data_IF_650198555918
#
_entry.id   IF_650198555918
#
_cell.length_a   1.000
_cell.length_b   1.000
_cell.length_c   1.000
_cell.angle_alpha   90.00
_cell.angle_beta   90.00
_cell.angle_gamma   90.00
#
_symmetry.space_group_name_H-M   'P 1'
#
loop_
_entity.id
_entity.type
_entity.pdbx_description
1 polymer ?
#
# COMPACT_ATOMS: atom_id res chain seq x y z
N UNK A 1 35.11 -10.61 11.67
CA UNK A 1 35.39 -8.95 12.46
C UNK A 1 35.40 -7.57 12.44
N UNK A 2 36.10 -7.64 11.10
CA UNK A 2 36.06 -6.26 10.30
C UNK A 2 34.48 -5.62 10.39
N UNK A 3 33.34 -6.29 9.76
CA UNK A 3 32.31 -6.00 9.53
C UNK A 3 31.67 -5.31 10.21
N UNK A 4 31.52 -6.68 11.98
CA UNK A 4 30.99 -6.30 13.24
C UNK A 4 31.31 -4.95 13.58
N UNK A 5 32.91 -4.65 13.49
CA UNK A 5 33.68 -3.08 14.16
C UNK A 5 32.89 -1.83 13.31
N UNK A 6 32.70 -2.02 11.72
CA UNK A 6 32.18 -1.23 10.65
C UNK A 6 30.28 -0.83 11.67
N UNK A 7 30.01 -1.88 12.05
CA UNK A 7 28.29 -1.91 12.32
C UNK A 7 27.91 -1.26 13.52
N UNK A 8 28.96 -1.73 14.81
CA UNK A 8 29.54 -1.21 16.07
C UNK A 8 29.81 0.64 16.07
N UNK A 9 30.33 0.70 15.29
CA UNK A 9 30.54 2.21 15.09
C UNK A 9 29.28 3.17 14.66
N UNK A 10 28.81 2.13 13.83
CA UNK A 10 26.85 3.25 13.71
C UNK A 10 26.26 2.50 14.46
N UNK A 11 26.34 2.14 16.04
CA UNK A 11 25.29 1.35 17.20
C UNK A 11 24.77 0.69 16.23
N UNK A 12 24.92 -0.10 15.45
CA UNK A 12 24.41 -1.71 14.91
C UNK A 12 25.31 -2.85 15.54
N UNK A 13 24.30 -3.54 16.52
CA UNK A 13 24.81 -4.62 17.31
C UNK A 13 24.56 -5.99 16.38
N UNK A 14 25.45 -6.41 15.88
CA UNK A 14 25.29 -7.98 15.16
C UNK A 14 26.48 -8.92 15.65
N UNK A 15 26.03 -10.72 15.56
CA UNK A 15 26.66 -11.20 15.95
C UNK A 15 27.50 -12.16 14.96
N UNK A 16 28.66 -12.41 14.82
CA UNK A 16 29.53 -13.26 14.11
C UNK A 16 28.29 -14.21 13.16
N UNK A 17 27.33 -14.76 14.20
CA UNK A 17 26.77 -16.51 13.69
C UNK A 17 25.56 -15.66 13.25
N UNK A 18 25.13 -14.43 13.38
CA UNK A 18 24.19 -13.65 12.46
C UNK A 18 24.55 -13.51 11.20
N UNK A 19 25.34 -12.92 11.02
CA UNK A 19 26.55 -12.48 9.81
C UNK A 19 26.04 -14.00 8.85
N UNK A 20 26.99 -14.96 9.54
CA UNK A 20 26.97 -16.36 8.89
C UNK A 20 25.97 -17.07 8.29
N UNK A 21 24.69 -16.59 9.00
CA UNK A 21 23.61 -17.09 8.79
C UNK A 21 22.72 -16.37 7.96
N UNK A 22 23.12 -14.96 7.52
CA UNK A 22 22.69 -14.43 6.51
C UNK A 22 23.53 -14.61 5.16
N UNK A 23 24.55 -15.03 5.37
CA UNK A 23 25.57 -15.11 4.17
C UNK A 23 25.16 -16.46 3.93
N UNK A 24 24.53 -17.44 4.42
CA UNK A 24 23.90 -19.03 3.61
C UNK A 24 22.95 -18.92 3.51
N UNK A 25 22.18 -17.91 3.63
CA UNK A 25 21.12 -17.83 2.85
C UNK A 25 20.51 -16.89 2.17
N UNK A 26 22.19 -16.62 1.13
CA UNK A 26 22.36 -15.89 0.18
C UNK A 26 21.79 -14.68 0.09
N UNK A 27 21.57 -13.69 1.59
CA UNK A 27 21.18 -12.27 1.45
C UNK A 27 22.72 -11.10 2.01
N UNK A 28 23.54 -11.93 2.23
CA UNK A 28 24.84 -11.10 2.35
C UNK A 28 25.90 -11.63 1.48
N UNK A 29 26.69 -11.01 0.65
CA UNK A 29 27.74 -11.57 -0.13
C UNK A 29 28.93 -12.55 0.60
N UNK A 30 29.98 -13.47 0.16
CA UNK A 30 30.50 -14.29 0.99
C UNK A 30 31.86 -13.17 0.31
N UNK A 31 32.48 -12.64 1.53
CA UNK A 31 33.76 -12.05 1.64
C UNK A 31 34.69 -12.84 0.37
N UNK A 32 35.51 -11.90 -0.57
CA UNK A 32 36.75 -12.27 -1.11
C UNK A 32 37.81 -12.86 0.03
N UNK A 33 38.06 -13.48 0.13
CA UNK A 33 39.30 -14.01 1.17
C UNK A 33 40.63 -14.51 0.23
N UNK A 34 41.88 -13.44 0.67
CA UNK A 34 43.20 -13.89 0.38
C UNK A 34 43.72 -15.07 1.34
N UNK A 35 45.03 -15.76 0.33
CA UNK A 35 45.27 -16.30 1.41
C UNK A 35 47.04 -15.83 1.54
N UNK A 36 47.04 -15.41 2.98
CA UNK A 36 48.51 -15.32 3.52
C UNK A 36 49.83 -16.02 3.23
N UNK A 37 49.50 -17.33 2.55
CA UNK A 37 50.88 -18.36 2.10
C UNK A 37 50.49 -19.77 3.24
N UNK A 38 51.43 -20.92 2.98
CA UNK A 38 51.28 -21.91 3.61
C UNK A 38 51.30 -21.48 5.56
N UNK A 39 50.41 -22.26 6.02
CA UNK A 39 50.36 -21.99 7.47
C UNK A 39 50.02 -20.83 8.26
N UNK A 40 49.80 -19.64 7.37
CA UNK A 40 49.39 -18.19 7.83
C UNK A 40 47.86 -18.19 7.96
N UNK A 41 47.09 -18.86 7.34
CA UNK A 41 45.51 -18.73 7.18
C UNK A 41 45.07 -17.57 6.20
N UNK A 42 43.81 -16.83 6.08
CA UNK A 42 43.50 -16.39 4.83
C UNK A 42 43.19 -14.82 5.84
N UNK A 43 43.17 -13.68 5.13
CA UNK A 43 42.44 -12.55 5.28
C UNK A 43 41.41 -12.02 4.83
N UNK A 44 40.40 -10.84 5.08
CA UNK A 44 39.55 -10.38 4.35
C UNK A 44 40.10 -8.80 4.17
N UNK A 45 40.91 -9.08 2.78
CA UNK A 45 41.38 -7.95 2.62
C UNK A 45 40.61 -6.24 2.69
N UNK A 46 39.40 -6.11 1.62
CA UNK A 46 38.28 -5.04 1.83
C UNK A 46 37.42 -5.55 1.78
N UNK A 47 36.55 -4.87 2.96
CA UNK A 47 34.81 -5.01 3.65
C UNK A 47 34.06 -4.26 2.21
N UNK A 48 33.65 -4.71 1.40
CA UNK A 48 32.70 -3.86 0.51
C UNK A 48 31.96 -3.47 1.40
N UNK A 49 31.34 -1.63 1.19
CA UNK A 49 30.67 -0.67 1.49
C UNK A 49 29.07 -1.49 1.63
N UNK A 50 28.82 -2.24 0.32
CA UNK A 50 27.40 -2.74 0.78
C UNK A 50 26.93 -3.64 1.14
N UNK A 51 28.44 -4.56 1.67
CA UNK A 51 27.96 -5.80 2.44
C UNK A 51 27.54 -5.00 3.97
N UNK A 52 28.22 -4.35 4.45
CA UNK A 52 27.95 -3.29 6.52
C UNK A 52 26.74 -2.72 5.71
N UNK A 53 26.52 -1.88 4.47
CA UNK A 53 25.14 -0.77 4.26
C UNK A 53 23.69 -2.07 4.56
N UNK A 54 23.85 -3.37 3.76
CA UNK A 54 23.08 -4.23 3.78
C UNK A 54 23.03 -5.32 4.72
N UNK A 55 24.36 -5.84 5.84
CA UNK A 55 23.88 -6.00 6.87
C UNK A 55 23.15 -5.28 7.86
N UNK A 56 23.34 -3.78 7.80
CA UNK A 56 22.90 -3.10 9.03
C UNK A 56 21.40 -2.88 8.06
N UNK A 57 20.90 -2.95 7.05
CA UNK A 57 19.28 -2.97 6.50
C UNK A 57 18.97 -4.33 7.67
N UNK A 58 19.75 -5.54 7.10
CA UNK A 58 19.00 -6.84 8.01
C UNK A 58 19.22 -6.70 9.28
N UNK A 59 19.83 -6.10 9.75
CA UNK A 59 20.12 -5.73 11.36
C UNK A 59 18.74 -5.25 11.91
N UNK A 60 18.03 -4.01 11.35
CA UNK A 60 17.29 -2.90 10.97
C UNK A 60 16.09 -3.99 11.19
N UNK A 61 15.69 -4.88 9.82
CA UNK A 61 14.63 -5.71 9.91
C UNK A 61 14.28 -6.95 10.76
N UNK A 62 15.72 -7.57 10.86
CA UNK A 62 15.47 -8.85 11.40
C UNK A 62 15.24 -8.66 12.74
N UNK A 63 13.54 -9.29 13.44
CA UNK A 63 13.44 -9.45 14.89
C UNK A 63 13.40 -10.85 15.33
N UNK A 64 14.33 -11.03 16.66
CA UNK A 64 13.73 -12.25 17.12
C UNK A 64 12.45 -12.93 17.30
N UNK A 65 12.39 -14.28 17.04
CA UNK A 65 11.18 -14.94 16.57
C UNK A 65 9.77 -14.48 15.18
N UNK A 66 10.56 -13.65 14.68
CA UNK A 66 10.40 -13.49 13.43
C UNK A 66 10.54 -14.31 12.13
N UNK A 67 10.11 -14.51 11.31
CA UNK A 67 10.28 -15.10 9.43
C UNK A 67 11.70 -13.99 9.15
N UNK A 68 12.09 -14.80 8.83
CA UNK A 68 13.40 -13.43 7.55
C UNK A 68 12.91 -12.78 6.61
N UNK A 69 12.12 -13.65 5.82
CA UNK A 69 11.79 -13.71 4.46
C UNK A 69 10.67 -12.30 4.67
N UNK A 70 10.26 -11.43 5.94
CA UNK A 70 9.75 -10.49 6.34
C UNK A 70 10.67 -9.02 6.14
N UNK A 71 11.73 -9.57 6.68
CA UNK A 71 13.03 -8.61 6.81
C UNK A 71 13.37 -8.45 5.61
N UNK A 72 12.89 -9.44 4.41
CA UNK A 72 13.90 -8.71 3.19
C UNK A 72 12.62 -8.26 2.34
N UNK A 73 11.38 -8.36 3.10
CA UNK A 73 10.41 -7.37 2.11
C UNK A 73 10.76 -5.90 2.88
N UNK A 74 10.83 -5.75 4.53
CA UNK A 74 10.98 -4.61 4.86
C UNK A 74 12.25 -3.70 4.01
N UNK A 75 13.35 -4.75 4.36
CA UNK A 75 14.72 -4.24 3.09
C UNK A 75 14.15 -3.88 1.83
N UNK A 76 13.68 -4.78 1.35
CA UNK A 76 13.18 -4.07 -0.33
C UNK A 76 12.82 -2.67 -0.37
N UNK A 77 11.39 -2.81 0.16
CA UNK A 77 10.72 -1.44 0.71
C UNK A 77 11.34 -0.36 0.84
N UNK A 78 12.44 -0.25 1.97
CA UNK A 78 13.35 1.05 2.33
C UNK A 78 14.79 1.05 1.13
N UNK A 79 14.73 -0.31 0.89
CA UNK A 79 16.04 0.33 -0.50
C UNK A 79 15.25 1.18 -1.72
N UNK A 80 13.69 0.95 -1.80
CA UNK A 80 13.18 1.54 -2.59
C UNK A 80 13.04 3.64 -2.36
N UNK A 81 13.14 3.47 -0.86
CA UNK A 81 12.66 5.13 -0.52
C UNK A 81 13.18 6.23 -0.84
N UNK A 82 13.06 7.08 -1.20
CA UNK A 82 14.02 8.40 -1.64
C UNK A 82 14.73 8.36 -0.68
N UNK A 83 16.17 9.11 -1.12
CA UNK A 83 16.93 9.53 -0.18
C UNK A 83 16.97 11.34 0.36
N UNK A 84 16.83 10.49 1.46
CA UNK A 84 16.75 11.79 2.33
C UNK A 84 18.31 12.47 3.05
N UNK A 85 18.59 13.65 2.46
CA UNK A 85 19.89 14.63 3.05
C UNK A 85 20.22 13.88 3.98
N UNK A 86 21.69 13.54 3.99
CA UNK A 86 22.39 13.09 4.63
C UNK A 86 22.39 11.30 5.16
N UNK A 87 21.22 10.81 4.60
CA UNK A 87 20.96 9.51 4.92
C UNK A 87 21.42 8.92 3.48
N UNK A 88 22.27 7.35 4.37
CA UNK A 88 22.71 6.71 3.25
C UNK A 88 22.01 5.61 2.55
N UNK A 89 22.45 5.44 1.45
CA UNK A 89 21.82 4.67 0.51
C UNK A 89 21.24 3.25 0.97
N UNK A 90 20.62 2.72 1.01
CA UNK A 90 20.41 1.42 1.12
C UNK A 90 20.54 0.54 0.34
N UNK A 91 21.35 -0.47 0.27
CA UNK A 91 21.86 -1.69 -1.11
C UNK A 91 20.29 -2.25 -1.35
N UNK A 92 20.26 -2.83 -2.65
CA UNK A 92 19.33 -3.91 -3.09
C UNK A 92 19.45 -4.76 -2.37
N UNK A 93 18.41 -5.44 -1.92
CA UNK A 93 18.73 -7.05 -1.60
C UNK A 93 18.84 -7.79 -2.65
N UNK A 94 18.94 -9.25 -2.33
CA UNK A 94 18.98 -10.26 -3.80
C UNK A 94 17.77 -10.58 -4.06
N UNK A 95 17.51 -10.25 -5.62
CA UNK A 95 16.07 -9.75 -6.36
C UNK A 95 15.61 -11.77 -5.87
N UNK A 96 15.93 -12.84 -5.54
CA UNK A 96 15.81 -14.24 -5.73
C UNK A 96 15.21 -14.54 -3.89
N UNK A 97 15.67 -13.87 -2.65
CA UNK A 97 15.54 -13.62 -1.68
C UNK A 97 13.92 -13.08 -1.97
N UNK A 98 14.12 -11.46 -2.17
CA UNK A 98 12.62 -10.92 -2.58
C UNK A 98 11.66 -11.95 -3.16
N UNK A 99 11.68 -12.39 -4.09
CA UNK A 99 10.65 -13.68 -4.59
C UNK A 99 10.23 -14.04 -3.91
N UNK A 100 11.11 -14.82 -3.12
CA UNK A 100 10.56 -15.82 -2.31
C UNK A 100 10.38 -15.40 -1.50
N UNK A 101 10.19 -14.45 -0.30
CA UNK A 101 9.42 -13.66 0.65
C UNK A 101 8.38 -13.31 -0.25
N UNK A 102 8.37 -12.81 -1.07
CA UNK A 102 7.05 -12.38 -1.53
C UNK A 102 5.66 -13.63 -1.97
N UNK A 103 6.51 -14.71 -2.73
CA UNK A 103 5.96 -15.82 -2.92
C UNK A 103 4.78 -16.21 -1.91
N UNK A 104 5.89 -16.80 -0.46
CA UNK A 104 5.84 -17.09 0.91
C UNK A 104 4.57 -16.36 1.52
N UNK A 105 4.95 -14.70 1.49
CA UNK A 105 3.83 -14.31 2.04
C UNK A 105 2.28 -14.55 1.34
N UNK A 106 2.64 -14.36 -0.35
CA UNK A 106 1.25 -14.29 -0.91
C UNK A 106 0.75 -15.31 -0.82
N UNK A 107 1.08 -16.57 -1.03
CA UNK A 107 0.38 -18.35 -0.85
C UNK A 107 0.04 -18.49 0.62
N UNK A 108 -0.09 -17.21 1.50
CA UNK A 108 -0.89 -17.25 2.71
C UNK A 108 -1.38 -16.06 3.04
N UNK A 109 -1.74 -15.14 1.95
CA UNK A 109 -2.52 -14.45 2.58
C UNK A 109 -4.02 -14.28 2.78
N UNK A 110 -4.76 -13.45 3.31
CA UNK A 110 -6.34 -14.12 3.50
C UNK A 110 -6.28 -13.75 1.80
N UNK A 111 -6.34 -12.82 1.72
CA UNK A 111 -7.28 -13.33 -0.33
C UNK A 111 -6.73 -14.24 -1.27
N UNK A 112 -5.55 -14.78 -0.66
CA UNK A 112 -5.15 -16.45 -1.26
C UNK A 112 -6.32 -17.78 -0.77
N UNK A 113 -5.75 -17.42 0.25
CA UNK A 113 -6.95 -18.36 1.01
C UNK A 113 -8.61 -18.10 0.66
N UNK A 114 -9.15 -17.12 0.22
CA UNK A 114 -10.30 -16.92 0.15
C UNK A 114 -10.87 -17.01 -1.19
N UNK A 115 -9.36 -16.81 -2.38
CA UNK A 115 -9.59 -17.68 -3.65
C UNK A 115 -9.18 -19.46 -3.69
N UNK A 116 -8.47 -19.80 -2.84
CA UNK A 116 -8.55 -21.21 -2.57
C UNK A 116 -9.75 -21.45 -2.44
N UNK A 117 -10.55 -20.96 -1.15
CA UNK A 117 -11.65 -21.57 -0.60
C UNK A 117 -12.85 -21.63 -1.53
N UNK A 118 -12.99 -20.55 -2.18
CA UNK A 118 -14.18 -19.94 -3.55
C UNK A 118 -13.72 -21.30 -4.64
N UNK A 119 -12.46 -21.22 -5.12
CA UNK A 119 -12.43 -22.55 -6.46
C UNK A 119 -12.35 -23.57 -5.42
N UNK A 120 -12.24 -24.18 -4.34
CA UNK A 120 -12.83 -25.97 -3.92
C UNK A 120 -14.33 -25.75 -3.80
N UNK A 121 -14.85 -24.56 -3.18
CA UNK A 121 -16.19 -24.48 -3.22
C UNK A 121 -17.11 -24.61 -4.61
N UNK A 122 -16.38 -24.09 -5.89
CA UNK A 122 -17.25 -24.04 -7.31
C UNK A 122 -17.92 -25.26 -7.20
N UNK A 123 -18.98 -25.68 -7.15
CA UNK A 123 -20.29 -26.57 -8.24
C UNK A 123 -20.16 -27.57 -7.02
N UNK A 124 -20.27 -26.97 -6.01
CA UNK A 124 -20.92 -27.50 -4.41
C UNK A 124 -22.15 -26.82 -4.52
N UNK A 125 -22.70 -25.89 -5.36
CA UNK A 125 -24.32 -25.22 -4.91
C UNK A 125 -23.91 -24.33 -4.14
N UNK A 126 -25.16 -23.80 -3.60
CA UNK A 126 -25.27 -22.85 -2.44
C UNK A 126 -25.10 -23.52 -1.01
N UNK A 127 -24.91 -24.59 -0.67
CA UNK A 127 -23.65 -24.60 0.38
C UNK A 127 -22.17 -24.41 0.51
N UNK A 128 -21.91 -24.68 -0.64
CA UNK A 128 -20.09 -24.10 -1.26
C UNK A 128 -20.44 -22.69 -0.98
N UNK A 129 -21.40 -21.82 -1.72
CA UNK A 129 -21.30 -20.40 -1.22
C UNK A 129 -21.15 -19.63 0.02
N UNK A 130 -22.26 -20.14 0.65
CA UNK A 130 -23.00 -20.17 2.45
C UNK A 130 -21.16 -20.06 3.06
N UNK A 131 -20.25 -21.48 2.56
CA UNK A 131 -19.33 -21.76 3.13
C UNK A 131 -17.74 -21.07 3.64
N UNK A 132 -18.21 -20.33 1.67
CA UNK A 132 -17.27 -19.59 1.46
C UNK A 132 -17.82 -17.87 2.02
N UNK A 133 -19.12 -17.26 2.22
CA UNK A 133 -19.73 -16.07 2.65
C UNK A 133 -19.22 -16.19 3.98
N UNK A 134 -19.34 -17.31 4.25
CA UNK A 134 -19.28 -17.43 6.20
C UNK A 134 -17.98 -17.62 6.52
N UNK A 135 -16.71 -17.91 5.63
CA UNK A 135 -15.52 -17.83 6.02
C UNK A 135 -14.73 -16.57 5.73
N UNK A 136 -15.53 -15.80 4.67
CA UNK A 136 -15.10 -14.48 4.73
C UNK A 136 -15.40 -13.51 5.51
N UNK A 137 -16.39 -13.44 6.27
CA UNK A 137 -16.78 -12.87 7.73
C UNK A 137 -16.09 -12.81 8.57
N UNK A 138 -15.18 -14.01 8.78
CA UNK A 138 -14.46 -14.38 9.36
C UNK A 138 -13.08 -14.05 9.50
N UNK A 139 -12.65 -13.78 8.04
CA UNK A 139 -11.21 -13.58 7.35
C UNK A 139 -11.26 -12.29 7.37
N UNK A 140 -12.24 -11.44 6.97
CA UNK A 140 -12.56 -10.07 6.08
C UNK A 140 -12.77 -8.98 7.62
N UNK A 141 -11.53 -8.22 7.88
CA UNK A 141 -12.17 -6.97 8.59
C UNK A 141 -13.05 -6.39 8.16
N UNK A 142 -14.22 -5.57 8.53
CA UNK A 142 -14.65 -4.75 7.89
C UNK A 142 -13.72 -3.28 7.95
N UNK A 143 -13.90 -3.07 6.51
CA UNK A 143 -12.52 -1.53 6.17
C UNK A 143 -13.83 -0.81 6.00
N UNK A 144 -13.23 0.20 7.10
CA UNK A 144 -14.30 1.27 6.75
C UNK A 144 -13.10 2.28 5.86
N UNK A 145 -13.18 2.40 4.47
CA UNK A 145 -12.61 3.27 3.71
C UNK A 145 -12.48 4.88 4.31
N UNK A 146 -11.13 5.43 3.72
CA UNK A 146 -11.05 6.63 4.05
C UNK A 146 -12.27 7.57 3.12
N UNK A 147 -12.74 8.25 4.05
CA UNK A 147 -14.03 9.45 3.45
C UNK A 147 -12.82 9.92 2.46
N UNK A 148 -13.91 10.90 1.21
CA UNK A 148 -13.40 11.27 -0.09
C UNK A 148 -12.49 12.76 0.68
N UNK A 149 -11.83 12.90 0.64
CA UNK A 149 -10.62 14.42 1.29
C UNK A 149 -10.80 14.91 0.71
N UNK A 150 -11.64 15.36 -0.43
CA UNK A 150 -12.45 16.65 -0.62
C UNK A 150 -13.62 17.02 0.33
N UNK A 151 -14.58 15.83 0.28
CA UNK A 151 -15.72 15.90 1.24
C UNK A 151 -14.99 16.04 2.60
N UNK A 152 -14.10 15.55 3.33
CA UNK A 152 -13.41 15.71 4.88
C UNK A 152 -12.93 17.14 4.57
N UNK A 153 -12.31 18.13 3.67
CA UNK A 153 -12.05 19.18 3.39
C UNK A 153 -13.25 20.10 3.63
N UNK A 154 -13.83 19.89 3.50
CA UNK A 154 -15.39 20.58 2.99
C UNK A 154 -16.35 20.66 4.30
N UNK A 155 -16.44 19.64 4.86
CA UNK A 155 -16.88 19.47 6.32
C UNK A 155 -16.03 20.14 7.23
N UNK A 156 -14.84 19.91 7.48
CA UNK A 156 -13.57 20.85 8.15
C UNK A 156 -13.96 22.03 7.84
N UNK A 157 -13.47 22.94 6.91
CA UNK A 157 -13.94 23.94 6.63
C UNK A 157 -15.35 24.82 6.74
N UNK A 158 -16.53 24.44 6.92
CA UNK A 158 -17.56 24.38 7.20
C UNK A 158 -17.99 24.29 8.66
N UNK A 159 -17.12 23.41 9.46
CA UNK A 159 -17.08 23.73 10.67
C UNK A 159 -17.94 22.63 11.46
N UNK A 160 -18.62 21.63 10.22
CA UNK A 160 -19.16 20.68 10.33
C UNK A 160 -18.75 18.99 10.68
N UNK A 161 -19.31 17.97 11.43
CA UNK A 161 -18.59 16.98 11.63
C UNK A 161 -18.46 15.85 9.96
N UNK A 162 -17.24 15.55 10.53
CA UNK A 162 -16.74 14.78 9.19
C UNK A 162 -17.32 13.91 8.44
N UNK A 163 -18.01 13.92 7.22
CA UNK A 163 -18.96 12.82 7.02
C UNK A 163 -17.63 11.08 6.99
N UNK A 164 -18.32 10.44 8.29
CA UNK A 164 -18.05 9.21 8.19
C UNK A 164 -19.04 8.65 7.11
N UNK A 165 -18.62 8.33 5.79
CA UNK A 165 -19.84 7.25 4.75
C UNK A 165 -20.39 6.70 6.08
N UNK A 166 -21.71 6.45 6.40
CA UNK A 166 -22.45 5.65 7.28
C UNK A 166 -22.30 4.51 6.84
N UNK A 167 -21.74 3.90 5.33
CA UNK A 167 -21.68 2.98 5.03
C UNK A 167 -20.15 3.09 3.69
N UNK A 168 -19.57 2.81 4.59
CA UNK A 168 -18.04 2.88 3.76
C UNK A 168 -18.22 1.37 2.98
N UNK A 169 -17.38 1.22 1.94
CA UNK A 169 -17.59 -0.32 1.18
C UNK A 169 -17.69 -1.47 1.89
N UNK A 170 -18.76 -1.87 1.90
CA UNK A 170 -19.17 -3.26 2.51
C UNK A 170 -17.60 -4.39 2.13
N UNK A 171 -17.30 -4.79 3.44
CA UNK A 171 -16.36 -6.01 3.07
C UNK A 171 -17.45 -7.39 1.92
N UNK A 172 -18.65 -7.20 1.95
CA UNK A 172 -19.71 -7.78 1.21
C UNK A 172 -19.17 -7.52 -0.11
N UNK A 173 -18.64 -6.29 -0.78
CA UNK A 173 -18.23 -6.09 -2.35
C UNK A 173 -16.98 -6.97 -2.21
N UNK A 174 -15.91 -6.97 -1.30
CA UNK A 174 -14.60 -7.23 -1.94
C UNK A 174 -15.22 -8.80 -1.60
N UNK A 175 -16.08 -9.24 -0.76
CA UNK A 175 -16.31 -10.69 -1.13
C UNK A 175 -17.11 -11.47 -1.98
N UNK A 176 -17.82 -10.77 -2.80
CA UNK A 176 -18.76 -10.74 -4.15
C UNK A 176 -17.42 -10.70 -5.03
N UNK A 177 -16.68 -9.80 -5.00
CA UNK A 177 -15.89 -10.26 -6.29
C UNK A 177 -14.19 -11.55 -6.03
N UNK A 178 -14.42 -11.58 -4.50
CA UNK A 178 -13.12 -13.17 -4.19
C UNK A 178 -14.59 -14.38 -4.99
N UNK A 179 -15.68 -14.17 -5.08
CA UNK A 179 -16.67 -15.32 -5.06
C UNK A 179 -16.73 -15.43 -6.72
N UNK A 180 -16.91 -14.17 -7.14
CA UNK A 180 -16.79 -14.13 -8.91
C UNK A 180 -15.62 -14.68 -9.22
N UNK A 181 -14.37 -14.66 -8.68
CA UNK A 181 -13.52 -14.76 -8.78
C UNK A 181 -13.04 -16.52 -8.95
N UNK A 182 -13.60 -17.02 -7.91
CA UNK A 182 -13.33 -18.33 -7.48
C UNK A 182 -14.29 -19.14 -7.73
N UNK A 183 -15.84 -19.10 -7.66
CA UNK A 183 -17.15 -19.66 -8.47
C UNK A 183 -17.01 -19.54 -9.77
N UNK A 184 -16.89 -18.44 -10.25
CA UNK A 184 -16.98 -17.85 -11.75
C UNK A 184 -18.17 -17.05 -11.40
N UNK A 185 -18.34 -15.82 -12.48
CA UNK A 185 -18.96 -14.50 -12.13
C UNK A 185 -20.97 -15.25 -12.46
N UNK A 186 -21.11 -16.41 -13.25
CA UNK A 186 -22.34 -16.93 -13.58
C UNK A 186 -23.47 -17.61 -12.20
N UNK A 187 -22.13 -17.97 -11.21
CA UNK A 187 -22.40 -18.88 -9.95
C UNK A 187 -22.92 -17.31 -9.23
N UNK A 188 -22.52 -16.34 -8.99
CA UNK A 188 -22.12 -15.00 -7.87
C UNK A 188 -23.50 -14.15 -8.46
N UNK A 189 -23.57 -14.09 -9.69
CA UNK A 189 -24.84 -13.40 -10.31
C UNK A 189 -24.37 -11.94 -10.56
N UNK A 190 -25.47 -11.40 -11.86
CA UNK A 190 -24.65 -9.68 -12.03
C UNK A 190 -25.49 -8.54 -10.46
N UNK A 191 -26.09 -9.26 -9.99
CA UNK A 191 -26.32 -7.94 -8.93
C UNK A 191 -25.21 -7.94 -8.06
N UNK A 192 -25.40 -8.97 -7.31
CA UNK A 192 -23.80 -9.17 -6.27
C UNK A 192 -22.25 -8.25 -7.08
N UNK A 193 -22.33 -8.79 -8.09
CA UNK A 193 -21.26 -8.11 -8.92
C UNK A 193 -21.43 -6.63 -9.15
N UNK A 194 -22.46 -6.64 -8.86
CA UNK A 194 -22.46 -4.64 -9.26
C UNK A 194 -22.33 -4.32 -7.78
N UNK A 195 -22.79 -4.68 -7.17
CA UNK A 195 -22.26 -4.53 -5.54
C UNK A 195 -20.85 -4.49 -5.79
N UNK A 196 -19.87 -4.96 -5.69
CA UNK A 196 -18.92 -5.93 -5.71
C UNK A 196 -17.87 -4.25 -6.63
N UNK A 197 -18.81 -3.99 -8.20
CA UNK A 197 -18.21 -3.29 -8.89
C UNK A 197 -18.35 -1.48 -8.13
N UNK A 198 -19.44 -0.95 -7.92
CA UNK A 198 -19.70 -0.20 -7.10
C UNK A 198 -19.21 0.35 -6.25
N UNK A 199 -18.79 -1.15 -5.10
CA UNK A 199 -18.31 -0.64 -3.85
C UNK A 199 -16.74 -0.38 -4.01
N UNK A 200 -16.36 -0.99 -5.57
CA UNK A 200 -14.85 -0.40 -5.78
C UNK A 200 -14.86 0.77 -6.21
N UNK A 201 -15.62 1.52 -6.49
CA UNK A 201 -15.96 2.94 -7.38
C UNK A 201 -15.49 2.64 -8.51
N UNK A 202 -15.79 1.16 -9.24
CA UNK A 202 -15.17 0.73 -10.72
C UNK A 202 -15.83 2.27 -11.77
N UNK A 203 -15.45 3.25 -12.45
CA UNK A 203 -16.03 3.99 -12.98
C UNK A 203 -16.78 4.81 -12.80
N UNK A 204 -16.57 5.03 -11.69
CA UNK A 204 -17.77 5.86 -10.71
C UNK A 204 -19.05 5.90 -11.28
N UNK A 205 -19.52 4.57 -11.33
CA UNK A 205 -20.65 3.77 -12.17
C UNK A 205 -21.57 3.37 -10.53
N UNK A 206 -22.73 3.72 -10.49
CA UNK A 206 -23.52 3.34 -9.10
C UNK A 206 -24.02 1.62 -9.20
N UNK A 207 -24.30 1.43 -8.18
CA UNK A 207 -24.58 -0.45 -8.14
C UNK A 207 -26.14 -0.50 -9.36
N UNK A 208 -26.86 0.47 -9.76
CA UNK A 208 -27.75 0.22 -10.40
C UNK A 208 -27.43 0.44 -11.76
N UNK A 209 -26.30 1.19 -11.83
CA UNK A 209 -25.65 1.41 -13.23
C UNK A 209 -24.82 -0.25 -13.87
N UNK A 210 -24.42 -0.27 -12.93
CA UNK A 210 -23.48 -1.73 -13.18
C UNK A 210 -24.58 -3.00 -13.06
N UNK A 211 -25.67 -3.18 -12.51
CA UNK A 211 -26.28 -3.88 -12.50
C UNK A 211 -27.26 -3.82 -13.94
N UNK A 212 -27.87 -3.17 -14.46
CA UNK A 212 -27.88 -2.55 -15.57
C UNK A 212 -27.04 -3.02 -16.54
N UNK A 213 -25.97 -2.73 -16.72
CA UNK A 213 -24.66 -3.23 -18.09
C UNK A 213 -24.77 -4.66 -17.69
N UNK A 214 -24.46 -5.19 -16.33
CA UNK A 214 -24.24 -6.67 -16.62
C UNK A 214 -25.43 -8.03 -16.75
N UNK A 215 -26.81 -7.10 -16.02
CA UNK A 215 -27.87 -7.85 -16.92
C UNK A 215 -28.45 -7.67 -18.61
N UNK A 216 -27.80 -6.59 -18.77
CA UNK A 216 -27.48 -6.46 -20.29
C UNK A 216 -26.87 -7.24 -20.88
N UNK A 217 -25.49 -7.60 -20.21
CA UNK A 217 -24.19 -8.73 -20.73
C UNK A 217 -24.84 -10.51 -21.08
N UNK A 218 -25.76 -10.25 -19.54
CA UNK A 218 -26.33 -11.32 -19.36
C UNK A 218 -27.51 -12.02 -20.59
N UNK A 219 -27.93 -11.19 -20.56
CA UNK A 219 -29.33 -11.33 -22.26
C UNK A 219 -28.70 -11.19 -23.02
N UNK A 220 -27.51 -10.90 -23.38
CA UNK A 220 -26.64 -11.05 -25.01
C UNK A 220 -26.65 -9.47 -25.61
N UNK A 221 -27.48 -8.45 -25.15
CA UNK A 221 -27.82 -7.30 -25.58
C UNK A 221 -26.58 -6.78 -25.35
N UNK A 222 -25.41 -6.95 -26.18
CA UNK A 222 -24.06 -6.01 -26.24
C UNK A 222 -23.55 -6.72 -26.40
N UNK A 223 -21.59 -6.32 -26.81
CA UNK A 223 -20.63 -7.27 -27.08
C UNK A 223 -20.32 -7.98 -25.65
N UNK A 224 -19.69 -8.85 -25.85
CA UNK A 224 -19.81 -10.42 -24.88
C UNK A 224 -18.40 -9.71 -23.61
N UNK A 225 -19.28 -9.71 -22.62
CA UNK A 225 -18.10 -9.41 -21.41
C UNK A 225 -17.03 -9.98 -21.40
N UNK A 226 -15.58 -9.82 -21.72
CA UNK A 226 -14.44 -10.72 -21.53
C UNK A 226 -14.37 -10.72 -19.67
N UNK A 227 -14.74 -12.19 -19.40
CA UNK A 227 -14.03 -12.17 -17.73
C UNK A 227 -12.90 -12.31 -17.45
N UNK A 228 -11.86 -12.63 -18.70
CA UNK A 228 -10.38 -13.52 -18.27
C UNK A 228 -9.84 -12.92 -17.64
N UNK A 229 -9.58 -11.25 -17.53
CA UNK A 229 -9.06 -10.26 -16.67
C UNK A 229 -9.22 -10.48 -15.54
N UNK A 230 -10.88 -11.05 -14.51
CA UNK A 230 -10.49 -11.43 -12.86
C UNK A 230 -10.34 -12.61 -12.70
N UNK A 231 -10.34 -13.74 -13.72
CA UNK A 231 -9.67 -14.56 -13.24
C UNK A 231 -8.04 -14.70 -12.82
N UNK A 232 -7.63 -13.64 -14.16
CA UNK A 232 -6.01 -13.55 -14.05
C UNK A 232 -5.73 -12.81 -12.69
N UNK A 233 -6.56 -12.06 -12.28
CA UNK A 233 -6.41 -11.25 -11.27
C UNK A 233 -6.65 -11.93 -9.73
N UNK A 234 -7.12 -13.40 -9.68
CA UNK A 234 -7.30 -14.25 -9.07
C UNK A 234 -6.10 -14.70 -8.58
N UNK A 235 -4.85 -14.65 -9.11
CA UNK A 235 -3.60 -15.42 -9.35
C UNK A 235 -2.65 -14.55 -8.62
N UNK A 236 -3.17 -13.66 -7.68
CA UNK A 236 -1.73 -13.11 -7.19
C UNK A 236 -0.32 -13.25 -7.14
N UNK A 237 0.04 -14.64 -7.05
CA UNK A 237 1.34 -15.44 -6.84
C UNK A 237 1.88 -15.90 -8.38
N UNK A 238 1.39 -15.81 -9.26
CA UNK A 238 1.57 -15.96 -10.50
C UNK A 238 2.37 -15.25 -11.42
N UNK A 239 1.98 -14.14 -11.22
CA UNK A 239 3.30 -12.36 -11.53
C UNK A 239 4.46 -12.98 -11.31
N UNK A 240 3.87 -12.59 -9.85
CA UNK A 240 5.66 -12.81 -8.68
C UNK A 240 6.76 -13.77 -8.93
N UNK A 241 5.92 -14.90 -9.32
CA UNK A 241 6.79 -15.81 -9.63
C UNK A 241 7.32 -15.86 -11.08
N UNK A 242 6.75 -14.93 -12.26
CA UNK A 242 7.25 -14.97 -13.86
C UNK A 242 7.77 -13.68 -14.13
N UNK A 243 7.71 -12.57 -13.03
CA UNK A 243 8.60 -11.60 -12.99
C UNK A 243 10.10 -11.66 -13.34
N UNK A 244 10.21 -10.79 -14.20
CA UNK A 244 12.07 -10.21 -13.82
C UNK A 244 12.18 -9.63 -12.87
N UNK A 245 13.55 -9.69 -12.81
CA UNK A 245 14.35 -8.81 -11.31
C UNK A 245 13.44 -7.00 -11.29
N UNK A 246 13.82 -6.97 -13.04
CA UNK A 246 13.32 -5.13 -13.18
C UNK A 246 11.99 -5.36 -12.98
N UNK A 247 11.36 -6.15 -13.16
CA UNK A 247 9.86 -6.02 -12.77
C UNK A 247 9.63 -5.71 -11.28
N UNK A 248 9.59 -6.89 -11.04
CA UNK A 248 9.97 -6.64 -9.27
C UNK A 248 10.27 -5.09 -8.21
N UNK A 249 11.34 -4.71 -9.33
CA UNK A 249 11.97 -3.29 -8.64
C UNK A 249 11.04 -2.34 -9.34
N UNK A 250 10.58 -2.30 -10.15
CA UNK A 250 9.40 -1.47 -10.96
C UNK A 250 8.29 -1.43 -10.30
N UNK A 251 7.72 -2.55 -10.09
CA UNK A 251 6.35 -2.72 -9.31
C UNK A 251 6.79 -1.43 -7.97
N UNK A 252 7.79 -2.20 -7.42
CA UNK A 252 8.29 -1.30 -5.99
C UNK A 252 8.03 -0.05 -6.37
N UNK A 253 8.80 0.58 -7.07
CA UNK A 253 8.32 2.06 -7.54
C UNK A 253 7.16 2.81 -7.62
N UNK A 254 6.44 1.46 -8.59
CA UNK A 254 5.26 2.16 -8.62
C UNK A 254 4.65 2.37 -7.21
N UNK A 255 4.43 1.16 -6.42
CA UNK A 255 4.03 1.05 -5.04
C UNK A 255 4.24 2.45 -4.38
N UNK A 256 5.92 2.34 -3.97
CA UNK A 256 6.46 3.63 -3.17
C UNK A 256 6.05 4.98 -3.79
N UNK A 257 5.96 5.54 -5.22
CA UNK A 257 5.61 6.55 -5.74
C UNK A 257 4.02 6.89 -5.50
N UNK A 258 3.33 6.02 -5.98
CA UNK A 258 1.65 5.87 -5.77
C UNK A 258 1.27 6.23 -4.31
N UNK A 259 2.02 5.61 -3.50
CA UNK A 259 2.10 5.84 -1.92
C UNK A 259 2.22 7.22 -1.15
N UNK A 260 3.57 8.05 -1.95
CA UNK A 260 3.54 9.77 -1.71
C UNK A 260 2.40 10.23 -2.39
N UNK A 261 1.74 10.20 -3.73
CA UNK A 261 0.78 10.67 -4.42
C UNK A 261 -0.65 10.51 -3.71
N UNK A 262 -1.01 9.39 -3.08
CA UNK A 262 -2.05 8.71 -2.12
C UNK A 262 -1.63 9.90 -0.94
N UNK A 263 -0.47 10.02 -0.33
CA UNK A 263 -0.33 10.66 1.07
C UNK A 263 -0.72 12.47 0.73
N UNK A 264 0.13 12.64 -0.34
CA UNK A 264 -0.73 14.07 -0.58
C UNK A 264 -2.03 14.43 -0.49
N UNK A 265 -2.66 13.63 -1.70
CA UNK A 265 -3.96 13.56 -1.87
C UNK A 265 -5.05 13.50 -0.35
N UNK A 266 -4.57 12.45 0.50
CA UNK A 266 -5.28 12.39 1.87
C UNK A 266 -5.43 13.45 2.98
N UNK A 267 -3.91 14.22 2.38
CA UNK A 267 -3.55 15.32 3.08
C UNK A 267 -4.34 16.81 2.72
N UNK A 268 -4.82 16.56 1.90
CA UNK A 268 -5.62 17.68 1.26
C UNK A 268 -7.14 17.48 2.31
N UNK A 269 -7.54 16.87 2.30
CA UNK A 269 -8.56 16.36 3.53
C UNK A 269 -8.42 16.90 4.83
N UNK A 270 -6.63 17.29 4.86
CA UNK A 270 -6.56 17.43 6.03
C UNK A 270 -6.11 18.68 6.03
N UNK A 271 -6.57 19.72 5.50
CA UNK A 271 -6.27 21.13 5.60
C UNK A 271 -4.74 21.52 4.59
N UNK A 272 -4.54 20.41 3.86
CA UNK A 272 -2.94 21.01 2.95
C UNK A 272 -3.44 21.70 2.47
N UNK A 273 -2.30 23.14 2.69
CA UNK A 273 -2.79 24.05 1.60
C UNK A 273 -2.52 23.71 -0.10
N UNK A 274 -3.77 24.16 -0.49
CA UNK A 274 -4.01 23.53 -2.17
C UNK A 274 -3.07 24.43 -3.11
N UNK A 275 -2.12 24.19 -3.54
CA UNK A 275 -1.45 24.83 -5.02
C UNK A 275 -1.70 24.46 -6.11
N UNK A 276 -1.67 24.71 -7.45
CA UNK A 276 -2.16 24.61 -8.85
C UNK A 276 -1.62 23.24 -9.04
N UNK A 277 -0.43 22.94 -8.61
CA UNK A 277 0.32 22.08 -8.85
C UNK A 277 -0.66 20.61 -8.10
N UNK A 278 -0.93 20.74 -6.77
CA UNK A 278 -1.21 19.70 -6.17
C UNK A 278 -2.59 19.36 -6.60
N UNK A 279 -3.30 20.54 -7.24
CA UNK A 279 -4.86 20.28 -7.39
C UNK A 279 -5.02 19.89 -8.31
N UNK A 280 -4.21 20.15 -9.65
CA UNK A 280 -3.63 18.78 -11.16
C UNK A 280 -3.31 17.52 -10.90
N UNK A 281 -2.71 17.00 -9.42
CA UNK A 281 -2.44 15.79 -9.49
C UNK A 281 -3.65 15.35 -8.82
N UNK A 282 -3.95 15.80 -7.98
CA UNK A 282 -5.81 15.53 -7.46
C UNK A 282 -6.78 15.21 -8.69
N UNK A 283 -6.75 15.85 -9.52
CA UNK A 283 -7.94 15.89 -10.43
C UNK A 283 -7.23 14.96 -11.26
N UNK A 284 -6.12 14.31 -11.82
CA UNK A 284 -5.60 13.36 -12.38
C UNK A 284 -5.59 11.97 -11.52
N UNK A 285 -5.71 12.05 -9.88
CA UNK A 285 -6.63 10.57 -9.70
C UNK A 285 -7.73 10.41 -9.57
N UNK A 286 -8.54 11.41 -9.75
CA UNK A 286 -10.31 12.04 -9.85
C UNK A 286 -10.62 11.13 -11.38
N UNK A 287 -9.80 11.91 -12.38
CA UNK A 287 -10.35 11.56 -13.83
C UNK A 287 -9.83 10.22 -13.90
N UNK A 288 -9.48 9.35 -13.60
CA UNK A 288 -9.26 7.61 -13.50
C UNK A 288 -10.06 7.02 -12.53
N UNK A 289 -10.94 7.43 -11.55
CA UNK A 289 -11.70 7.31 -10.18
C UNK A 289 -10.66 5.93 -9.62
N UNK A 290 -9.48 6.93 -9.55
CA UNK A 290 -8.39 5.59 -8.74
C UNK A 290 -8.97 5.63 -6.58
N UNK A 291 -9.38 6.76 -6.65
CA UNK A 291 -9.09 7.05 -5.11
C UNK A 291 -9.38 5.67 -4.32
N UNK A 292 -10.68 4.95 -4.30
CA UNK A 292 -11.33 3.83 -3.32
C UNK A 292 -9.98 2.98 -3.96
N UNK A 293 -9.84 2.78 -4.85
CA UNK A 293 -8.73 1.38 -5.40
C UNK A 293 -7.20 1.91 -4.53
N UNK A 294 -6.76 2.93 -4.16
CA UNK A 294 -5.22 3.78 -3.73
C UNK A 294 -5.75 3.63 -2.59
N UNK A 295 -6.75 3.80 -1.71
CA UNK A 295 -7.22 4.37 -0.47
C UNK A 295 -6.73 2.18 0.27
N UNK A 296 -7.88 1.70 -0.49
CA UNK A 296 -7.68 0.02 0.08
C UNK A 296 -6.20 -0.54 -0.08
N UNK A 297 -5.36 0.23 -1.89
CA UNK A 297 -4.50 -0.85 -2.07
C UNK A 297 -3.40 -0.06 -0.86
N UNK A 298 -2.94 1.15 -0.43
CA UNK A 298 -1.91 1.99 -0.10
C UNK A 298 -2.32 2.67 1.24
N UNK A 299 -1.74 1.51 2.09
CA UNK A 299 -1.54 1.53 3.47
C UNK A 299 -1.01 3.11 3.90
N UNK A 300 -0.71 3.96 4.42
CA UNK A 300 0.25 4.40 5.48
C UNK A 300 1.80 4.31 5.61
N UNK A 301 1.12 2.86 6.26
CA UNK A 301 2.67 2.16 7.06
C UNK A 301 1.96 0.71 6.68
N UNK A 302 2.26 -0.25 5.69
CA UNK A 302 1.59 -1.53 5.46
C UNK A 302 2.56 -2.36 6.52
N UNK A 303 2.09 -3.42 6.81
CA UNK A 303 2.64 -4.47 7.40
C UNK A 303 2.91 -5.28 6.12
N UNK A 304 4.33 -6.36 6.23
CA UNK A 304 4.99 -6.39 5.23
C UNK A 304 4.25 -7.62 3.96
N UNK A 305 2.54 -8.25 4.90
CA UNK A 305 1.83 -8.82 4.16
C UNK A 305 1.06 -7.53 3.40
N UNK A 306 0.60 -6.75 3.50
CA UNK A 306 0.10 -5.63 2.70
C UNK A 306 0.70 -5.26 1.86
N UNK A 307 2.57 -4.99 1.99
CA UNK A 307 3.57 -4.62 1.19
C UNK A 307 3.52 -5.76 0.29
N UNK A 308 3.40 -6.90 0.42
CA UNK A 308 3.45 -7.84 -1.08
C UNK A 308 2.29 -7.86 -1.77
N UNK A 309 0.54 -8.01 -1.15
CA UNK A 309 -0.33 -7.61 -1.69
C UNK A 309 -0.19 -6.70 -2.58
N UNK A 310 0.22 -5.41 -1.99
CA UNK A 310 -0.09 -3.99 -2.81
C UNK A 310 1.01 -3.65 -4.08
N UNK A 311 2.05 -4.29 -3.89
CA UNK A 311 2.95 -4.73 -4.66
C UNK A 311 2.72 -5.75 -5.94
N UNK A 312 2.06 -7.14 -5.81
CA UNK A 312 1.86 -7.61 -6.01
C UNK A 312 0.41 -7.02 -7.61
N UNK A 313 -0.79 -6.07 -7.06
CA UNK A 313 -1.53 -5.52 -7.41
C UNK A 313 -0.77 -4.21 -8.57
N UNK A 314 0.80 -3.39 -8.03
CA UNK A 314 1.11 -2.55 -8.47
C UNK A 314 2.44 -3.21 -9.74
N UNK A 315 2.11 -4.41 -10.14
CA UNK A 315 2.82 -5.03 -10.87
C UNK A 315 1.08 -5.14 -12.68
N UNK A 316 0.77 -4.72 -12.20
CA UNK A 316 -0.65 -4.42 -13.14
C UNK A 316 -0.73 -3.18 -13.83
N UNK A 317 -0.82 -2.97 -15.53
CA UNK A 317 -0.96 -1.67 -16.37
C UNK A 317 -1.37 -0.59 -15.74
N UNK A 318 -2.71 -0.92 -15.04
CA UNK A 318 -3.22 0.56 -14.47
C UNK A 318 -2.43 1.69 -13.16
N UNK A 319 -1.93 0.66 -12.57
CA UNK A 319 -0.93 1.25 -11.37
C UNK A 319 0.42 1.65 -12.17
N UNK A 320 0.62 1.09 -12.93
CA UNK A 320 2.02 1.29 -14.03
C UNK A 320 1.56 2.92 -14.89
N UNK A 321 0.59 2.69 -15.27
CA UNK A 321 0.19 4.06 -16.04
C UNK A 321 -0.67 5.51 -15.45
N UNK A 322 -0.84 5.26 -13.98
CA UNK A 322 -1.21 6.06 -13.06
C UNK A 322 -0.13 6.69 -12.73
N UNK A 323 0.71 5.85 -12.06
CA UNK A 323 2.40 6.69 -11.82
C UNK A 323 2.96 6.97 -13.38
N UNK A 324 2.79 6.15 -14.21
CA UNK A 324 3.60 7.91 -15.01
C UNK A 324 3.06 8.90 -15.31
N UNK A 325 1.41 9.24 -15.39
CA UNK A 325 0.56 10.20 -15.86
C UNK A 325 1.20 11.04 -14.32
N UNK A 326 1.16 10.67 -13.14
CA UNK A 326 1.33 11.29 -11.85
C UNK A 326 2.75 12.06 -11.71
N UNK A 327 3.60 11.35 -12.26
CA UNK A 327 5.48 11.09 -12.38
C UNK A 327 5.69 12.59 -13.63
N UNK A 328 4.94 12.57 -14.90
CA UNK A 328 4.72 13.22 -16.02
C UNK A 328 3.96 14.87 -15.15
N UNK A 329 3.28 14.64 -14.79
CA UNK A 329 2.11 16.16 -14.46
C UNK A 329 3.43 16.18 -13.17
N UNK A 330 4.33 15.95 -12.13
CA UNK A 330 4.91 16.20 -11.17
C UNK A 330 6.18 17.10 -11.70
N UNK A 331 6.63 16.26 -13.26
CA UNK A 331 7.86 17.01 -13.82
C UNK A 331 7.51 18.51 -14.32
N UNK A 332 5.74 18.25 -15.18
CA UNK A 332 5.60 19.59 -15.55
C UNK A 332 5.71 20.47 -14.74
N UNK A 333 5.37 20.74 -13.32
CA UNK A 333 5.36 21.47 -12.29
C UNK A 333 5.73 20.85 -11.22
N UNK A 334 6.95 21.07 -10.88
CA UNK A 334 8.12 20.50 -10.24
C UNK A 334 7.47 21.37 -8.69
N UNK A 335 6.92 22.28 -8.69
CA UNK A 335 6.71 23.41 -7.96
C UNK A 335 5.45 23.00 -6.78
N UNK A 336 5.37 21.63 -6.67
CA UNK A 336 4.26 21.27 -5.89
C UNK A 336 4.26 21.89 -4.49
N UNK A 337 4.52 22.45 -3.99
CA UNK A 337 5.15 23.07 -2.33
C UNK A 337 4.86 24.98 -2.50
N UNK A 338 4.89 25.25 -3.64
CA UNK A 338 5.00 26.33 -3.47
C UNK A 338 3.94 27.26 -3.86
N UNK A 339 3.53 28.09 -2.74
CA UNK A 339 1.88 28.99 -2.90
C UNK A 339 2.41 29.90 -3.56
N UNK A 340 1.57 30.54 -4.72
CA UNK A 340 1.05 31.49 -5.31
C UNK A 340 1.65 32.82 -4.40
N UNK A 341 2.75 33.70 -4.29
CA UNK A 341 3.17 34.94 -3.56
C UNK A 341 3.94 34.76 -2.11
N UNK A 342 4.36 33.63 -2.22
CA UNK A 342 4.96 33.05 -1.29
C UNK A 342 6.13 32.39 -1.33
N UNK A 343 7.83 33.41 -1.35
CA UNK A 343 8.75 33.35 -1.47
C UNK A 343 9.66 32.04 -0.56
N UNK A 344 9.25 31.51 0.63
CA UNK A 344 9.93 30.82 1.34
C UNK A 344 9.68 29.29 0.80
N UNK A 345 9.14 28.80 -0.04
CA UNK A 345 8.84 27.50 -0.26
C UNK A 345 7.92 26.07 0.59
N UNK A 346 8.71 25.38 0.47
CA UNK A 346 8.57 24.02 1.60
C UNK A 346 8.26 24.52 2.82
N UNK A 347 8.81 25.34 2.94
CA UNK A 347 9.07 26.08 4.76
C UNK A 347 8.06 26.66 5.04
N UNK A 348 7.52 27.91 4.50
CA UNK A 348 6.24 28.49 4.65
C UNK A 348 5.05 27.63 3.87
N UNK A 349 4.71 27.23 3.23
CA UNK A 349 4.35 25.48 2.61
C UNK A 349 3.28 25.24 4.37
N UNK A 350 4.74 24.30 4.70
CA UNK A 350 4.86 23.83 6.00
C UNK A 350 4.14 24.78 7.23
N UNK A 351 4.33 25.32 7.18
CA UNK A 351 4.27 26.80 8.30
C UNK A 351 2.74 27.09 8.13
N UNK A 352 2.09 27.43 7.14
CA UNK A 352 0.74 27.62 6.59
C UNK A 352 -0.29 26.37 7.25
N UNK A 353 0.12 25.28 7.10
CA UNK A 353 -0.26 24.46 6.94
C UNK A 353 -0.74 23.61 8.72
N UNK A 354 0.49 24.05 9.13
CA UNK A 354 0.19 23.78 10.75
C UNK A 354 -0.16 24.44 11.01
N UNK A 355 -0.41 25.92 10.98
CA UNK A 355 -1.39 27.36 11.26
C UNK A 355 -3.02 26.43 11.06
N UNK A 356 -3.16 26.03 10.06
CA UNK A 356 -4.46 25.97 9.67
C UNK A 356 -4.95 24.61 10.41
N UNK A 357 -4.48 23.48 11.08
CA UNK A 357 -4.55 22.95 11.66
C UNK A 357 -4.61 23.20 13.30
N UNK A 358 -3.87 24.19 13.96
CA UNK A 358 -4.13 24.77 15.37
C UNK A 358 -5.10 25.68 15.11
N UNK A 359 -5.57 26.41 14.33
CA UNK A 359 -6.80 27.05 14.34
C UNK A 359 -7.86 26.12 14.18
N UNK A 360 -8.19 25.21 13.44
CA UNK A 360 -9.27 23.88 13.68
C UNK A 360 -9.43 23.26 15.07
N UNK A 361 -8.28 23.39 15.35
CA UNK A 361 -8.06 22.52 17.05
C UNK A 361 -8.79 23.57 18.23
N UNK A 362 -8.08 25.00 17.90
CA UNK A 362 -8.98 26.02 19.07
C UNK A 362 -10.54 26.33 18.64
N UNK A 363 -10.94 26.23 17.50
CA UNK A 363 -12.22 26.80 16.96
C UNK A 363 -13.66 25.11 17.90
N UNK A 364 -12.72 24.02 17.60
CA UNK A 364 -13.76 22.72 17.90
C UNK A 364 -13.29 22.63 19.46
N UNK A 365 -12.31 23.28 19.98
CA UNK A 365 -12.53 23.92 21.75
C UNK A 365 -13.15 24.95 22.10
N UNK A 366 -13.50 25.83 21.50
CA UNK A 366 -14.25 27.25 21.60
C UNK A 366 -15.66 26.52 21.58
N UNK A 367 -15.62 25.62 20.48
CA UNK A 367 -17.48 24.80 20.96
C UNK A 367 -18.18 24.26 21.40
N UNK A 368 -16.91 23.48 21.66
CA UNK A 368 -17.00 22.70 23.15
C UNK A 368 -17.09 22.94 24.35
N UNK A 369 -16.66 24.14 25.18
CA UNK A 369 -16.06 24.95 26.02
C UNK A 369 -17.26 25.81 26.63
N UNK A 370 -18.56 26.09 25.83
CA UNK A 370 -19.97 26.86 25.82
C UNK A 370 -20.89 25.61 26.13
N UNK A 371 -20.80 24.41 26.69
CA UNK A 371 -21.46 23.68 26.73
C UNK A 371 -21.88 23.15 28.38
N UNK A 372 -20.80 23.55 29.00
CA UNK A 372 -20.60 23.20 30.34
C UNK A 372 -20.85 24.79 31.63
N UNK A 373 -21.27 25.60 30.89
CA UNK A 373 -21.94 26.63 31.91
C UNK A 373 -23.70 26.56 32.04
N UNK A 374 -23.48 25.29 32.63
CA UNK A 374 -25.31 25.45 32.79
C UNK A 374 -25.30 25.63 34.31
N UNK A 375 -26.04 27.11 35.16
CA UNK A 375 -26.52 27.43 35.77
C UNK A 375 -27.12 26.17 36.90
N UNK A 376 -26.10 25.84 38.24
CA UNK A 376 -26.73 24.82 38.83
C UNK A 376 -27.27 25.45 39.91
N UNK A 377 -28.20 25.94 39.44
CA UNK A 377 -29.91 26.04 40.64
C UNK A 377 -29.71 25.41 41.46
N UNK A 378 -28.80 25.60 42.67
CA UNK A 378 -29.75 25.08 44.02
C UNK A 378 -30.61 25.83 44.48
N UNK A 379 -31.91 25.56 45.15
CA UNK A 379 -33.57 25.57 45.55
C UNK A 379 -34.04 24.56 45.43
N UNK A 380 -34.17 24.12 46.94
CA UNK A 380 -34.55 24.35 48.09
C UNK A 380 -34.75 22.35 48.52
#
# INVERSE_FOLDING_TARGET
MRVIRELAARGVVVTAGQLESWRRAGLLPRHRRRGLGRGRGTVVDVVDPVVVESAAALARHCRQGRDRRLAVLEWFAEAGMGLRPGARRVPEPPVAAVRQALVWVLERSVSQRLVELARSAAGAGEEGQDALYAAAEQLVKPYRGAANPALVRAALEAGEDVPVEAEGPDSTGMVHLVAAIGLGVQEVGADALAEAFAALGMYGLTVEDWAQMLGAAERGEGPPVDWGPLERYADVVGPVKRASDEELVRARTVLLGLRWFYALYVMHGLLLPDTPAQAALRQRVDEWDMFPFLDHIIAVSPSPGQFAESLAVCMEPPFGNLYEALMEQLAADPDIFRIPGDETGAVGFGERWMRAMAELKNGRQAVGGDADDGPSGRSV
#
